data_IF_987214601876
#
_entry.id   IF_987214601876
#
_cell.length_a   1.000
_cell.length_b   1.000
_cell.length_c   1.000
_cell.angle_alpha   90.00
_cell.angle_beta   90.00
_cell.angle_gamma   90.00
#
_symmetry.space_group_name_H-M   'P 1'
#
loop_
_entity.id
_entity.type
_entity.pdbx_description
1 polymer ?
#
# COMPACT_ATOMS: atom_id res chain seq x y z
N UNK A 1 -2.75 -50.86 15.12
CA UNK A 1 -2.54 -49.77 13.55
C UNK A 1 -3.01 -48.63 14.26
N UNK A 2 -1.88 -47.66 14.77
CA UNK A 2 -2.56 -46.65 15.46
C UNK A 2 -2.95 -45.55 14.42
N UNK A 3 -3.95 -44.68 14.40
CA UNK A 3 -4.17 -43.63 13.68
C UNK A 3 -4.08 -42.51 14.31
N UNK A 4 -2.52 -42.48 13.65
CA UNK A 4 -2.19 -40.66 13.98
C UNK A 4 -2.75 -40.07 13.05
N UNK A 5 -3.76 -39.13 13.95
CA UNK A 5 -4.89 -38.04 13.95
C UNK A 5 -3.82 -36.83 14.32
N UNK A 6 -3.23 -36.91 13.04
CA UNK A 6 -2.68 -35.78 12.78
C UNK A 6 -3.66 -34.56 12.28
N UNK A 7 -4.31 -33.91 14.19
CA UNK A 7 -5.27 -32.58 13.51
C UNK A 7 -4.10 -31.97 13.14
N UNK A 8 -4.89 -31.61 11.57
CA UNK A 8 -4.33 -30.16 10.69
C UNK A 8 -4.06 -29.05 12.21
N UNK A 9 -3.36 -28.11 12.43
CA UNK A 9 -3.52 -27.39 12.90
C UNK A 9 -4.52 -26.18 12.52
N UNK A 10 -5.81 -26.56 13.37
CA UNK A 10 -7.23 -25.50 12.83
C UNK A 10 -6.63 -24.38 12.72
N UNK A 11 -6.60 -23.62 11.62
CA UNK A 11 -6.12 -22.47 12.01
C UNK A 11 -6.97 -21.33 11.82
N UNK A 12 -8.46 -21.63 12.24
CA UNK A 12 -9.87 -20.43 12.57
C UNK A 12 -10.53 -21.95 13.39
N UNK A 13 -10.23 -21.85 15.11
CA UNK A 13 -11.21 -21.96 16.21
C UNK A 13 -12.60 -21.96 15.64
N UNK A 14 -13.31 -22.95 16.00
CA UNK A 14 -15.33 -23.49 15.53
C UNK A 14 -15.92 -22.61 16.13
N UNK A 15 -15.14 -21.56 17.14
CA UNK A 15 -16.14 -20.89 18.19
C UNK A 15 -15.61 -19.24 17.61
N UNK A 16 -15.10 -19.34 16.82
CA UNK A 16 -14.88 -17.52 16.36
C UNK A 16 -16.63 -17.15 15.98
N UNK A 17 -16.81 -15.79 16.72
CA UNK A 17 -17.92 -15.18 16.36
C UNK A 17 -17.26 -13.85 15.64
N UNK A 18 -18.23 -13.36 14.53
CA UNK A 18 -17.65 -12.04 13.96
C UNK A 18 -18.68 -11.00 14.85
N UNK A 19 -16.92 -10.14 14.69
CA UNK A 19 -16.85 -8.68 15.38
C UNK A 19 -16.64 -7.84 14.10
N UNK A 20 -17.40 -6.38 14.34
CA UNK A 20 -17.28 -5.68 13.46
C UNK A 20 -15.98 -4.44 13.99
N UNK A 21 -15.22 -4.95 12.96
CA UNK A 21 -13.43 -4.30 12.61
C UNK A 21 -14.19 -2.88 12.50
N UNK A 22 -14.72 -2.08 11.85
CA UNK A 22 -15.38 -0.44 11.29
C UNK A 22 -15.80 -0.02 12.75
N UNK A 23 -14.59 1.18 12.88
CA UNK A 23 -15.06 2.29 14.06
C UNK A 23 -14.56 3.39 13.66
N UNK A 24 -14.32 4.38 14.98
CA UNK A 24 -14.10 5.91 15.21
C UNK A 24 -12.41 5.48 14.94
N UNK A 25 -11.96 4.24 15.30
CA UNK A 25 -10.07 4.26 15.47
C UNK A 25 -9.72 3.87 13.58
N UNK A 26 -10.74 3.43 13.39
CA UNK A 26 -10.11 2.73 11.67
C UNK A 26 -10.36 3.93 11.12
N UNK A 27 -11.20 4.70 10.74
CA UNK A 27 -12.11 6.01 10.52
C UNK A 27 -10.60 6.90 10.67
N UNK A 28 -9.93 7.40 11.61
CA UNK A 28 -9.27 8.13 11.89
C UNK A 28 -7.84 7.59 11.26
N UNK A 29 -7.61 5.99 11.60
CA UNK A 29 -6.02 5.52 10.92
C UNK A 29 -6.41 5.92 9.33
N UNK A 30 -7.50 5.61 9.14
CA UNK A 30 -7.59 5.73 7.50
C UNK A 30 -7.44 7.42 7.01
N UNK A 31 -8.07 8.52 7.69
CA UNK A 31 -7.35 9.27 7.38
C UNK A 31 -6.20 9.79 7.55
N UNK A 32 -5.43 9.39 8.83
CA UNK A 32 -4.15 9.67 8.98
C UNK A 32 -3.30 8.73 7.35
N UNK A 33 -3.51 7.52 6.80
CA UNK A 33 -3.34 6.85 6.02
C UNK A 33 -3.58 8.08 4.31
N UNK A 34 -4.31 8.38 4.38
CA UNK A 34 -4.88 9.21 3.29
C UNK A 34 -4.24 10.46 3.37
N UNK A 35 -4.14 11.53 4.26
CA UNK A 35 -3.33 12.79 4.63
C UNK A 35 -2.05 12.84 5.15
N UNK A 36 -1.57 12.11 5.57
CA UNK A 36 0.10 12.31 6.11
C UNK A 36 0.67 10.96 5.04
N UNK A 37 0.79 9.76 5.51
CA UNK A 37 1.07 8.37 4.31
C UNK A 37 1.41 8.22 3.10
N UNK A 38 -0.19 8.78 2.54
CA UNK A 38 -0.57 8.84 1.03
C UNK A 38 0.49 10.15 0.41
N UNK A 39 0.06 11.47 0.86
CA UNK A 39 1.63 12.75 0.15
C UNK A 39 3.00 11.99 0.23
N UNK A 40 3.26 11.50 1.70
CA UNK A 40 4.91 10.91 1.50
C UNK A 40 4.75 9.82 0.67
N UNK A 41 4.10 8.86 0.27
CA UNK A 41 4.39 7.82 -0.39
C UNK A 41 4.59 8.71 -2.23
N UNK A 42 3.94 9.44 -2.42
CA UNK A 42 3.70 9.91 -4.00
C UNK A 42 4.95 11.04 -3.88
N UNK A 43 5.57 11.58 -2.68
CA UNK A 43 7.05 12.23 -3.16
C UNK A 43 7.79 11.78 -3.05
N UNK A 44 7.90 10.77 -2.15
CA UNK A 44 9.03 9.70 -1.99
C UNK A 44 9.20 8.90 -3.58
N UNK A 45 7.95 8.08 -3.96
CA UNK A 45 8.33 7.72 -5.54
C UNK A 45 8.62 8.37 -7.06
N UNK A 46 7.85 9.79 -6.40
CA UNK A 46 8.51 10.58 -7.49
C UNK A 46 9.84 10.95 -7.67
N UNK A 47 10.43 11.11 -6.22
CA UNK A 47 11.85 12.07 -5.69
C UNK A 47 13.07 10.72 -6.10
N UNK A 48 12.70 9.47 -5.74
CA UNK A 48 13.24 8.03 -5.50
C UNK A 48 13.16 7.41 -7.30
N UNK A 49 12.02 7.63 -8.12
CA UNK A 49 11.89 7.18 -9.06
C UNK A 49 11.25 5.70 -9.26
N UNK A 50 11.92 5.41 -8.04
CA UNK A 50 11.36 3.36 -7.61
C UNK A 50 10.32 3.20 -6.82
N UNK A 51 9.84 2.42 -6.60
CA UNK A 51 8.82 1.72 -5.79
C UNK A 51 9.31 1.36 -4.60
N UNK A 52 8.93 1.76 -3.52
CA UNK A 52 9.29 1.46 -2.19
C UNK A 52 8.25 -0.16 -2.23
N UNK A 53 8.95 -1.14 -2.21
CA UNK A 53 8.24 -2.67 -2.28
C UNK A 53 7.45 -2.88 -1.46
N UNK A 54 6.36 -3.13 -1.51
CA UNK A 54 5.42 -3.55 -0.48
C UNK A 54 5.76 -3.00 1.00
N UNK A 55 6.85 -2.41 1.62
CA UNK A 55 7.17 -2.11 2.87
C UNK A 55 6.44 -0.90 3.19
N UNK A 56 5.73 0.51 2.23
CA UNK A 56 5.39 1.02 3.13
C UNK A 56 4.11 1.05 3.59
N UNK A 57 2.95 0.02 3.55
CA UNK A 57 2.28 -0.22 4.07
C UNK A 57 2.20 -0.98 4.90
N UNK A 58 3.28 -2.07 5.40
CA UNK A 58 3.42 -2.51 6.95
C UNK A 58 4.05 -1.45 7.41
N UNK A 59 5.17 -0.38 7.61
CA UNK A 59 6.00 0.61 8.23
C UNK A 59 4.72 1.38 8.59
N UNK A 60 4.05 2.26 7.65
CA UNK A 60 2.45 2.61 8.20
C UNK A 60 1.25 1.71 9.06
N UNK A 61 1.57 0.61 8.95
CA UNK A 61 0.68 -0.49 10.25
C UNK A 61 1.11 -0.44 11.28
N UNK A 62 2.84 -0.59 11.33
CA UNK A 62 3.29 -0.62 12.37
C UNK A 62 3.31 0.88 13.55
N UNK A 63 3.50 1.82 12.75
CA UNK A 63 3.38 3.26 13.04
C UNK A 63 2.82 3.36 13.56
N UNK A 64 0.73 3.48 13.51
CA UNK A 64 -0.02 3.41 13.87
C UNK A 64 -0.40 2.46 15.02
N UNK A 65 0.00 1.24 14.91
CA UNK A 65 -0.01 0.11 16.21
C UNK A 65 0.34 1.19 17.48
N UNK A 66 2.22 1.49 17.29
CA UNK A 66 2.70 2.01 17.93
C UNK A 66 2.21 3.58 18.70
N UNK A 67 1.84 4.58 18.23
CA UNK A 67 0.78 5.54 17.87
C UNK A 67 -0.33 4.96 18.84
N UNK A 68 -0.80 3.91 18.68
CA UNK A 68 -2.51 3.51 19.44
C UNK A 68 -1.65 2.87 20.65
N UNK A 69 -0.68 2.23 20.92
CA UNK A 69 -0.07 1.80 22.23
C UNK A 69 0.18 2.48 22.85
N UNK A 70 0.76 3.61 22.64
CA UNK A 70 1.34 5.23 23.33
C UNK A 70 0.15 5.73 23.60
N UNK A 71 -0.83 5.52 22.92
CA UNK A 71 -2.14 6.69 23.48
C UNK A 71 -2.91 5.71 24.53
N UNK A 72 -2.44 4.38 25.30
CA UNK A 72 -2.71 3.40 25.92
C UNK A 72 -4.56 2.88 24.96
N UNK A 73 -4.91 2.95 23.63
CA UNK A 73 -5.56 2.21 22.99
C UNK A 73 -4.94 0.96 22.77
N UNK A 74 -5.95 -0.11 22.65
CA UNK A 74 -5.70 -0.98 22.32
C UNK A 74 -6.21 -1.51 20.83
N UNK A 75 -5.91 -2.09 19.68
CA UNK A 75 -6.50 -2.38 18.82
C UNK A 75 -7.44 -4.10 18.54
N UNK A 76 -8.04 -4.19 18.11
CA UNK A 76 -8.31 -5.65 17.88
C UNK A 76 -7.88 -6.01 16.57
N UNK A 77 -7.94 -7.22 16.46
CA UNK A 77 -7.89 -8.32 15.20
C UNK A 77 -7.90 -7.42 14.22
N UNK A 78 -9.76 -7.66 14.16
CA UNK A 78 -10.41 -6.79 12.82
C UNK A 78 -10.43 -4.85 12.39
N UNK A 79 -9.65 -4.77 13.20
CA UNK A 79 -9.23 -3.54 13.38
C UNK A 79 -7.94 -3.19 12.85
N UNK A 80 -7.11 -3.74 13.01
CA UNK A 80 -5.56 -4.24 12.26
C UNK A 80 -5.82 -4.78 10.90
N UNK A 81 -6.50 -5.67 10.68
CA UNK A 81 -6.94 -5.99 9.25
C UNK A 81 -7.53 -5.07 8.41
N UNK A 82 -8.03 -3.79 8.92
CA UNK A 82 -8.72 -3.07 8.05
C UNK A 82 -7.71 -2.28 7.82
N UNK A 83 -6.72 -1.62 9.03
CA UNK A 83 -6.19 -1.06 9.10
C UNK A 83 -4.89 -1.44 7.50
N UNK A 84 -4.64 -2.66 7.63
CA UNK A 84 -4.22 -3.51 6.66
C UNK A 84 -4.22 -3.24 5.26
N UNK A 85 -5.33 -3.53 5.25
CA UNK A 85 -6.49 -3.05 3.90
C UNK A 85 -6.18 -2.15 3.01
N UNK A 86 -6.58 -0.95 4.03
CA UNK A 86 -6.44 0.62 4.02
C UNK A 86 -4.90 1.11 3.61
N UNK A 87 -3.96 0.19 4.14
CA UNK A 87 -2.27 0.80 3.92
C UNK A 87 -2.31 0.42 2.73
N UNK A 88 -2.51 -0.74 2.27
CA UNK A 88 -2.40 -1.56 0.51
C UNK A 88 -2.62 -0.67 -0.25
N UNK A 89 -3.55 0.22 -0.20
CA UNK A 89 -3.76 1.29 -1.24
C UNK A 89 -2.75 2.41 -0.67
N UNK A 90 -2.03 2.41 -0.69
CA UNK A 90 -0.60 3.25 -0.72
C UNK A 90 0.44 2.72 -1.68
N UNK A 91 0.31 1.40 -1.51
CA UNK A 91 0.96 0.75 -2.73
C UNK A 91 0.09 -0.02 -3.86
N UNK A 92 -1.08 0.38 -3.89
CA UNK A 92 -1.78 0.37 -5.19
C UNK A 92 -0.72 1.30 -6.33
N UNK A 93 -0.43 0.64 -7.13
CA UNK A 93 0.20 1.45 -8.21
C UNK A 93 -0.79 2.19 -9.06
N UNK A 94 -0.76 3.37 -9.08
CA UNK A 94 -1.21 4.68 -10.00
C UNK A 94 -1.18 3.70 -11.49
N UNK A 95 -2.33 3.37 -11.88
CA UNK A 95 -2.52 2.36 -13.02
C UNK A 95 -2.19 3.39 -14.19
N UNK A 96 -1.02 3.42 -14.75
CA UNK A 96 -1.14 3.94 -16.01
C UNK A 96 -1.65 2.88 -16.99
N UNK A 97 -2.16 3.04 -18.19
CA UNK A 97 -2.33 2.37 -19.33
C UNK A 97 -0.86 2.75 -20.23
N UNK A 98 0.17 1.81 -20.99
CA UNK A 98 1.08 1.32 -21.29
C UNK A 98 2.42 2.30 -20.77
N UNK A 99 2.27 3.07 -19.68
CA UNK A 99 3.77 4.00 -19.26
C UNK A 99 4.09 2.74 -18.43
N UNK A 100 5.66 2.30 -18.36
CA UNK A 100 6.12 1.54 -17.43
C UNK A 100 6.11 2.08 -15.95
N UNK A 101 5.74 2.98 -16.21
CA UNK A 101 6.04 4.45 -14.83
C UNK A 101 5.49 3.62 -13.32
N UNK A 102 6.15 2.99 -12.79
CA UNK A 102 5.64 2.40 -11.48
C UNK A 102 5.76 3.39 -10.32
N UNK A 103 4.10 4.25 -10.62
CA UNK A 103 4.48 5.55 -9.29
C UNK A 103 3.73 4.54 -8.10
N UNK A 104 4.11 5.48 -6.88
CA UNK A 104 2.99 4.62 -5.85
C UNK A 104 2.44 6.26 -5.14
N UNK A 105 2.02 5.59 -3.97
CA UNK A 105 0.58 6.77 -3.36
C UNK A 105 -0.52 6.94 -4.03
N UNK A 106 -1.00 5.51 -4.34
CA UNK A 106 -2.66 4.64 -4.33
C UNK A 106 -2.89 6.12 -6.20
N UNK A 107 -4.34 5.72 -6.15
CA UNK A 107 -4.74 6.03 -7.64
C UNK A 107 -4.60 7.76 -7.77
N UNK A 108 -4.06 8.76 -6.96
CA UNK A 108 -4.07 10.03 -7.13
C UNK A 108 -2.60 10.06 -7.61
N UNK A 109 -1.64 9.24 -7.29
CA UNK A 109 -0.17 9.62 -7.38
C UNK A 109 -0.16 9.46 -9.19
N UNK A 110 -0.64 8.60 -9.84
CA UNK A 110 -0.94 8.35 -11.32
C UNK A 110 -0.95 9.90 -12.42
N UNK A 111 -1.79 10.80 -11.26
CA UNK A 111 -2.61 11.73 -11.65
C UNK A 111 -1.56 13.14 -11.70
N UNK A 112 -0.52 12.89 -10.61
CA UNK A 112 0.12 14.04 -10.23
C UNK A 112 1.62 13.91 -11.25
N UNK A 113 1.58 12.39 -11.53
CA UNK A 113 2.98 12.24 -12.51
C UNK A 113 2.44 12.79 -13.94
N UNK A 114 1.30 12.77 -14.43
CA UNK A 114 0.72 12.98 -15.90
C UNK A 114 0.99 14.58 -16.00
N UNK A 115 0.27 15.39 -14.53
CA UNK A 115 0.31 16.44 -14.55
C UNK A 115 1.62 17.01 -14.47
N UNK A 116 2.46 16.24 -14.19
CA UNK A 116 4.00 16.84 -14.41
C UNK A 116 4.95 16.58 -16.04
N UNK A 117 4.24 15.62 -16.04
CA UNK A 117 5.09 14.56 -17.64
C UNK A 117 4.35 16.04 -18.73
N UNK A 118 3.35 16.08 -19.22
CA UNK A 118 2.44 16.61 -19.97
C UNK A 118 3.31 18.35 -19.21
N UNK A 119 3.64 18.95 -18.71
CA UNK A 119 4.01 20.54 -18.23
C UNK A 119 5.43 20.12 -18.64
N UNK A 120 6.14 19.33 -18.63
CA UNK A 120 7.56 18.83 -18.82
C UNK A 120 8.15 19.23 -20.09
N UNK A 121 9.20 19.80 -20.11
CA UNK A 121 9.88 20.38 -21.53
C UNK A 121 10.00 19.11 -22.05
N UNK A 122 10.36 17.81 -22.30
CA UNK A 122 10.68 16.40 -22.43
C UNK A 122 9.17 16.27 -23.39
N UNK A 123 8.07 16.46 -23.01
CA UNK A 123 6.95 16.01 -23.81
C UNK A 123 6.63 17.44 -24.65
N UNK A 124 7.29 18.46 -24.81
CA UNK A 124 7.06 19.50 -26.27
C UNK A 124 6.53 18.73 -27.05
N UNK A 125 5.79 19.00 -28.06
CA UNK A 125 5.36 18.44 -28.93
C UNK A 125 4.25 17.03 -28.31
N UNK A 126 4.47 16.30 -27.26
CA UNK A 126 3.83 14.85 -27.14
C UNK A 126 2.41 15.51 -26.34
N UNK A 127 2.23 16.48 -25.67
CA UNK A 127 1.81 16.81 -25.17
C UNK A 127 0.06 17.22 -25.40
N UNK A 128 0.18 17.39 -27.45
CA UNK A 128 -1.19 17.66 -28.14
C UNK A 128 -1.64 16.19 -28.48
N UNK A 129 -1.28 15.26 -28.53
CA UNK A 129 -1.48 13.57 -29.00
C UNK A 129 -1.71 13.31 -27.08
N UNK A 130 -1.60 14.13 -26.32
CA UNK A 130 -2.59 13.64 -24.64
C UNK A 130 -3.74 14.11 -24.58
N UNK A 131 -4.89 12.83 -24.19
CA UNK A 131 -6.10 13.05 -24.88
C UNK A 131 -6.67 13.90 -23.07
N UNK A 132 -7.74 14.73 -23.25
CA UNK A 132 -7.91 15.20 -22.40
C UNK A 132 -8.74 14.57 -21.01
N UNK A 133 -9.10 13.13 -21.04
CA UNK A 133 -9.35 12.27 -20.30
C UNK A 133 -8.24 11.51 -19.52
N UNK A 134 -7.01 11.89 -20.10
CA UNK A 134 -5.73 11.42 -18.93
C UNK A 134 -5.16 12.09 -17.90
N UNK A 135 -5.41 13.87 -18.67
CA UNK A 135 -5.30 14.52 -17.79
C UNK A 135 -5.66 16.24 -18.48
N UNK A 136 -6.13 17.56 -17.36
CA UNK A 136 -6.18 18.47 -18.31
C UNK A 136 -4.88 19.06 -19.14
N UNK A 137 -5.67 19.78 -20.17
CA UNK A 137 -4.54 20.25 -21.21
C UNK A 137 -3.20 21.32 -21.06
N UNK A 138 -2.25 21.32 -21.19
CA UNK A 138 -1.03 22.48 -20.91
C UNK A 138 -1.95 24.19 -20.83
N UNK A 139 -1.31 24.65 -19.87
CA UNK A 139 -2.33 25.86 -19.53
C UNK A 139 -3.65 26.11 -19.06
N UNK A 140 -4.44 25.27 -18.70
CA UNK A 140 -5.25 24.80 -18.29
C UNK A 140 -5.09 25.70 -17.07
N UNK A 141 -6.47 25.93 -16.39
CA UNK A 141 -6.39 26.94 -14.67
C UNK A 141 -6.60 25.85 -14.39
N UNK A 142 -6.63 24.83 -14.10
CA UNK A 142 -6.70 23.31 -13.42
C UNK A 142 -4.97 23.40 -12.87
N UNK A 143 -4.10 22.77 -14.03
CA UNK A 143 -3.17 22.68 -13.71
C UNK A 143 -2.11 24.24 -13.46
N UNK A 144 -2.65 25.25 -13.34
CA UNK A 144 -1.68 26.44 -12.88
C UNK A 144 -2.19 26.76 -12.09
N UNK A 145 -3.34 26.31 -11.12
CA UNK A 145 -3.64 26.62 -9.79
C UNK A 145 -3.61 25.37 -9.04
N UNK A 146 -2.38 24.57 -9.60
CA UNK A 146 -2.74 23.04 -8.85
C UNK A 146 -3.26 22.38 -8.22
N UNK A 147 -4.67 22.32 -8.50
CA UNK A 147 -5.59 21.85 -7.90
C UNK A 147 -6.28 20.94 -8.42
N UNK A 148 -6.60 20.13 -7.90
CA UNK A 148 -8.01 18.65 -8.18
C UNK A 148 -9.12 19.40 -8.44
N UNK A 149 -9.85 20.54 -7.96
CA UNK A 149 -11.03 20.72 -7.73
C UNK A 149 -11.75 21.18 -8.77
N UNK A 150 -10.45 21.55 -9.74
CA UNK A 150 -10.93 22.36 -10.71
C UNK A 150 -12.19 21.53 -11.91
N UNK A 151 -12.71 21.82 -12.66
CA UNK A 151 -13.90 20.92 -13.43
C UNK A 151 -13.04 20.33 -14.89
N UNK A 152 -11.87 20.59 -14.82
CA UNK A 152 -11.00 19.97 -15.76
C UNK A 152 -10.73 18.50 -15.61
N UNK A 153 -10.63 18.32 -14.30
CA UNK A 153 -10.43 17.45 -13.50
C UNK A 153 -11.13 15.89 -13.98
N UNK A 154 -12.18 16.44 -14.06
CA UNK A 154 -13.61 15.48 -13.44
C UNK A 154 -13.57 14.07 -14.59
N UNK A 155 -13.05 14.61 -16.03
CA UNK A 155 -13.16 13.35 -16.98
C UNK A 155 -12.02 12.29 -16.31
N UNK A 156 -10.70 12.34 -15.82
CA UNK A 156 -9.85 11.96 -14.96
C UNK A 156 -10.20 10.85 -14.44
N UNK A 157 -10.42 12.00 -13.24
CA UNK A 157 -10.86 11.50 -11.80
C UNK A 157 -12.05 10.18 -11.68
N UNK A 158 -13.24 10.58 -13.04
CA UNK A 158 -14.09 9.61 -13.24
C UNK A 158 -14.02 8.59 -13.80
N UNK A 159 -12.60 8.28 -14.58
CA UNK A 159 -12.57 7.27 -15.39
C UNK A 159 -11.43 6.63 -14.15
N UNK A 160 -10.61 7.31 -13.78
CA UNK A 160 -9.68 6.64 -12.47
C UNK A 160 -10.56 5.64 -11.69
N UNK A 161 -11.68 6.51 -11.07
CA UNK A 161 -12.76 5.55 -10.13
C UNK A 161 -13.38 4.59 -11.16
N UNK A 162 -13.61 4.66 -12.05
CA UNK A 162 -14.58 3.60 -12.61
C UNK A 162 -13.66 2.28 -12.90
N UNK A 163 -12.20 2.75 -12.86
CA UNK A 163 -11.62 1.58 -13.12
C UNK A 163 -10.87 0.96 -12.04
N UNK A 164 -11.00 2.15 -10.68
CA UNK A 164 -11.00 1.09 -9.58
C UNK A 164 -12.10 0.49 -9.00
N UNK A 165 -13.01 0.84 -9.15
CA UNK A 165 -14.35 -0.27 -9.30
C UNK A 165 -14.70 -1.01 -9.95
N UNK A 166 -13.98 -1.57 -11.18
CA UNK A 166 -14.18 -2.43 -12.01
C UNK A 166 -13.04 -3.43 -11.72
N UNK A 167 -11.69 -3.15 -11.38
CA UNK A 167 -11.05 -3.83 -10.70
C UNK A 167 -11.08 -3.86 -9.63
N UNK A 168 -11.86 -3.34 -8.79
CA UNK A 168 -12.51 -4.47 -7.17
C UNK A 168 -13.49 -5.42 -7.90
N UNK A 169 -14.40 -4.99 -8.33
CA UNK A 169 -15.78 -6.09 -8.95
C UNK A 169 -14.76 -7.39 -9.42
N UNK A 170 -13.68 -6.84 -10.53
CA UNK A 170 -12.77 -8.00 -11.30
C UNK A 170 -12.09 -9.10 -10.17
N UNK A 171 -11.51 -8.29 -9.41
CA UNK A 171 -10.59 -8.91 -7.99
C UNK A 171 -11.28 -9.92 -6.79
N UNK A 172 -12.67 -8.79 -6.93
CA UNK A 172 -13.60 -9.91 -6.04
C UNK A 172 -14.08 -11.34 -6.22
N UNK A 173 -14.97 -10.87 -7.80
CA UNK A 173 -15.37 -12.08 -8.97
C UNK A 173 -14.50 -12.89 -8.97
N UNK A 174 -13.34 -12.65 -9.48
CA UNK A 174 -12.50 -13.45 -9.62
C UNK A 174 -12.08 -14.40 -8.59
N UNK A 175 -11.42 -13.67 -7.90
CA UNK A 175 -11.11 -14.38 -6.06
C UNK A 175 -12.26 -15.48 -5.66
N UNK A 176 -13.57 -14.77 -5.45
CA UNK A 176 -14.68 -15.67 -5.43
C UNK A 176 -14.99 -17.01 -6.00
N UNK A 177 -14.54 -16.76 -7.59
CA UNK A 177 -14.49 -17.71 -8.56
C UNK A 177 -13.59 -18.94 -7.88
N UNK A 178 -11.97 -18.55 -7.95
CA UNK A 178 -11.21 -19.55 -7.45
C UNK A 178 -11.50 -20.23 -6.33
N UNK A 179 -11.95 -19.46 -5.15
CA UNK A 179 -12.49 -20.21 -3.97
C UNK A 179 -13.72 -20.77 -3.93
N UNK A 180 -14.63 -20.66 -5.07
CA UNK A 180 -15.11 -22.04 -5.03
C UNK A 180 -14.80 -23.29 -5.81
N UNK A 181 -13.91 -22.94 -6.62
CA UNK A 181 -13.46 -23.55 -7.39
C UNK A 181 -12.01 -24.89 -6.74
N UNK A 182 -11.11 -24.10 -5.85
CA UNK A 182 -10.58 -24.92 -4.28
C UNK A 182 -11.89 -25.34 -3.96
N UNK A 183 -12.33 -24.65 -3.13
CA UNK A 183 -13.11 -25.29 -1.87
C UNK A 183 -14.08 -26.39 -2.30
N UNK A 184 -14.93 -25.72 -3.50
CA UNK A 184 -16.13 -26.90 -3.34
C UNK A 184 -16.04 -28.24 -4.48
N UNK A 185 -14.72 -27.36 -5.42
CA UNK A 185 -14.76 -28.48 -6.16
C UNK A 185 -12.71 -29.96 -5.92
N UNK A 186 -11.75 -28.76 -5.84
CA UNK A 186 -10.97 -29.73 -5.38
C UNK A 186 -10.92 -29.94 -3.31
N UNK A 187 -11.73 -29.42 -2.97
CA UNK A 187 -11.41 -29.77 -1.35
C UNK A 187 -10.57 -29.36 -0.84
N UNK A 188 -9.58 -28.13 -1.18
CA UNK A 188 -8.17 -28.23 -0.63
C UNK A 188 -8.47 -26.87 -0.12
N UNK A 189 -7.73 -26.58 1.19
CA UNK A 189 -7.73 -25.76 2.16
C UNK A 189 -7.13 -24.24 1.15
N UNK A 190 -7.76 -23.01 1.11
CA UNK A 190 -7.90 -21.74 0.02
C UNK A 190 -6.55 -21.28 -0.08
N UNK A 191 -5.82 -21.50 -0.80
CA UNK A 191 -3.69 -20.62 -0.89
C UNK A 191 -4.15 -19.82 -0.11
N UNK A 192 -3.10 -19.49 0.22
CA UNK A 192 -2.35 -18.36 1.08
C UNK A 192 -3.37 -17.28 2.26
N UNK A 193 -4.45 -17.97 2.36
CA UNK A 193 -5.03 -17.50 3.53
C UNK A 193 -4.96 -17.03 4.73
N UNK A 194 -4.05 -18.07 4.78
CA UNK A 194 -3.63 -18.53 6.42
C UNK A 194 -2.59 -17.31 6.50
N UNK A 195 -1.32 -17.52 5.35
CA UNK A 195 -0.37 -16.82 5.31
C UNK A 195 -0.74 -15.22 5.40
N UNK A 196 -1.17 -14.50 4.77
CA UNK A 196 -1.74 -13.42 4.60
C UNK A 196 -2.80 -12.80 5.96
N UNK A 197 -3.68 -13.57 6.02
CA UNK A 197 -4.10 -13.06 7.62
C UNK A 197 -2.75 -13.48 8.79
N UNK A 198 -2.25 -14.40 8.62
CA UNK A 198 -0.92 -14.56 9.39
C UNK A 198 -0.25 -13.15 10.04
N UNK A 199 0.21 -12.43 8.76
CA UNK A 199 0.83 -11.19 9.03
C UNK A 199 -0.07 -10.08 10.15
N UNK A 200 -1.39 -9.95 9.87
CA UNK A 200 -2.08 -9.49 10.54
C UNK A 200 -2.72 -9.57 12.03
N UNK A 201 -2.72 -11.30 12.08
CA UNK A 201 -2.77 -11.56 13.71
C UNK A 201 -1.57 -11.21 14.25
N UNK A 202 -0.62 -11.54 14.11
CA UNK A 202 0.71 -11.34 14.50
C UNK A 202 1.03 -9.81 15.12
N UNK A 203 0.49 -8.86 14.22
CA UNK A 203 0.49 -7.75 14.42
C UNK A 203 -0.80 -7.39 15.83
N UNK A 204 -1.93 -7.74 15.62
CA UNK A 204 -2.21 -7.69 16.45
C UNK A 204 -2.31 -8.11 17.82
N UNK A 205 -1.69 -9.48 17.44
CA UNK A 205 -1.25 -10.40 18.69
C UNK A 205 -0.03 -9.44 19.89
N UNK A 206 0.42 -8.46 18.76
CA UNK A 206 1.85 -7.55 19.29
C UNK A 206 1.04 -6.41 20.35
N UNK A 207 -0.19 -6.17 20.05
CA UNK A 207 -1.26 -5.33 20.70
C UNK A 207 -1.56 -6.04 22.32
N UNK A 208 -1.39 -6.96 22.13
CA UNK A 208 -2.13 -7.61 23.92
C UNK A 208 -0.75 -7.94 24.49
N UNK A 209 -0.96 -8.43 25.60
CA UNK A 209 0.08 -9.12 26.62
C UNK A 209 1.04 -10.11 26.26
N UNK A 210 0.63 -10.51 25.73
CA UNK A 210 1.14 -12.06 25.16
C UNK A 210 2.54 -12.30 24.22
N UNK A 211 3.70 -11.98 23.89
CA UNK A 211 4.33 -12.08 23.30
C UNK A 211 4.50 -13.40 23.17
N UNK A 212 4.26 -13.93 21.04
CA UNK A 212 4.33 -15.22 20.73
C UNK A 212 5.70 -15.32 19.89
N UNK A 213 6.08 -16.51 19.62
CA UNK A 213 7.21 -16.37 18.89
C UNK A 213 7.42 -15.71 17.35
N UNK A 214 6.20 -15.36 16.42
CA UNK A 214 6.38 -14.31 15.76
C UNK A 214 7.33 -13.07 16.48
N UNK A 215 7.55 -12.72 17.73
CA UNK A 215 7.55 -11.59 17.60
C UNK A 215 9.19 -11.61 17.44
N UNK A 216 10.00 -12.68 17.97
CA UNK A 216 11.13 -12.91 17.55
C UNK A 216 11.83 -12.79 16.43
N UNK A 217 11.05 -13.87 15.47
CA UNK A 217 11.11 -13.98 13.90
C UNK A 217 11.42 -12.65 13.44
N UNK A 218 10.06 -11.75 13.63
CA UNK A 218 9.89 -10.24 12.92
C UNK A 218 11.18 -9.94 13.65
N UNK A 219 11.46 -9.49 14.68
CA UNK A 219 12.77 -8.73 15.34
C UNK A 219 14.02 -9.00 14.11
N UNK A 220 14.36 -10.43 14.21
CA UNK A 220 15.36 -10.85 13.46
C UNK A 220 15.48 -10.32 12.00
N UNK A 221 14.12 -10.22 11.13
CA UNK A 221 14.16 -9.91 10.27
C UNK A 221 14.13 -8.49 10.16
N UNK A 222 13.84 -7.36 10.86
CA UNK A 222 13.60 -6.40 10.71
C UNK A 222 15.46 -6.19 11.46
N UNK A 223 16.14 -6.69 12.22
CA UNK A 223 17.64 -6.43 12.26
C UNK A 223 18.56 -6.56 11.05
N UNK A 224 17.73 -7.95 10.51
CA UNK A 224 18.57 -7.95 9.22
C UNK A 224 18.19 -7.00 8.01
N UNK A 225 17.13 -6.53 8.09
CA UNK A 225 16.86 -5.48 7.13
C UNK A 225 17.19 -4.04 7.13
N UNK A 226 17.51 -3.61 8.59
CA UNK A 226 18.15 -2.35 8.82
C UNK A 226 19.52 -2.65 8.48
N UNK A 227 20.44 -3.89 9.10
CA UNK A 227 21.65 -4.06 8.24
C UNK A 227 21.71 -3.94 6.71
N UNK A 228 21.22 -4.52 5.65
CA UNK A 228 20.65 -4.29 4.41
C UNK A 228 20.72 -2.68 4.26
N UNK A 229 19.65 -1.90 4.74
CA UNK A 229 19.35 -0.98 4.30
C UNK A 229 20.85 0.17 4.70
N UNK A 230 21.51 -0.19 5.94
CA UNK A 230 22.60 0.65 6.37
C UNK A 230 23.62 0.59 5.38
N UNK A 231 24.08 -0.73 4.20
CA UNK A 231 25.12 -0.83 3.52
C UNK A 231 24.50 -0.02 2.43
N UNK A 232 23.22 -0.25 1.45
CA UNK A 232 22.65 -0.44 0.05
C UNK A 232 22.01 1.60 0.00
N UNK A 233 21.42 1.81 1.19
CA UNK A 233 20.78 3.33 1.15
C UNK A 233 21.68 4.10 1.86
N UNK A 234 21.96 4.16 2.80
CA UNK A 234 23.14 4.77 3.99
C UNK A 234 24.43 5.09 3.81
N UNK A 235 25.10 3.88 3.34
CA UNK A 235 26.38 4.36 3.02
C UNK A 235 26.30 4.95 1.45
N UNK A 236 25.56 4.70 0.50
CA UNK A 236 25.78 5.57 -0.47
C UNK A 236 25.18 7.33 -0.71
N UNK A 237 24.37 7.04 0.04
CA UNK A 237 24.04 8.87 0.77
C UNK A 237 25.34 9.54 1.40
N UNK A 238 25.42 9.28 1.83
CA UNK A 238 26.43 9.64 2.80
C UNK A 238 27.50 9.63 2.09
N UNK A 239 27.80 8.73 1.08
CA UNK A 239 29.44 8.71 0.25
C UNK A 239 29.17 9.90 -1.06
N UNK A 240 27.72 10.28 -1.22
CA UNK A 240 27.34 10.89 -2.34
C UNK A 240 27.81 12.12 -1.76
N UNK A 241 27.07 12.44 -0.76
CA UNK A 241 27.10 14.01 -0.08
C UNK A 241 28.83 14.42 0.10
N UNK A 242 29.60 13.33 0.20
CA UNK A 242 30.85 14.03 0.74
C UNK A 242 32.35 13.52 -0.44
N UNK A 243 31.56 12.71 -1.87
CA UNK A 243 32.52 12.31 -2.49
C UNK A 243 31.92 13.53 -3.80
N UNK A 244 30.81 14.23 -3.66
CA UNK A 244 29.84 14.93 -4.90
C UNK A 244 30.67 16.46 -4.73
N UNK A 245 31.69 17.08 -3.73
CA UNK A 245 32.40 18.61 -4.40
C UNK A 245 33.52 18.23 -5.49
N UNK A 246 32.91 18.57 -6.59
CA UNK A 246 34.10 18.65 -7.73
C UNK A 246 35.03 19.89 -7.15
N UNK A 247 36.09 19.22 -7.37
CA UNK A 247 36.79 20.17 -7.42
C UNK A 247 37.04 20.98 -8.85
N UNK A 248 36.21 22.34 -8.32
CA UNK A 248 36.27 23.36 -9.48
C UNK A 248 38.39 23.79 -9.10
N UNK A 249 39.35 23.56 -10.96
CA UNK A 249 39.99 23.90 -11.02
C UNK A 249 40.01 25.12 -11.72
#
# INVERSE_FOLDING_TARGET
MAQDDKKSPELIPSDLQFEPGFNLKTLWAALFVGFIMLPGAIYLGLVTGQSMAGGAEWVTLILFIEIAKRSFARLRTQEVIILYWVAGGLVMMGGKLGTGAELFGGPFGGLIWDQYLIQSPQADGLHQHIPDWVVPPRGSPALEGRSFLHPAWFKPIVLLLTVIIMQKVNSLSLGYVLFRITNDIERLPYPLAAVQAGGATALAESSGPSQGWRWEVFSVGAFIGIIWGLFYVVIPTISGIFFTETVTI
#
